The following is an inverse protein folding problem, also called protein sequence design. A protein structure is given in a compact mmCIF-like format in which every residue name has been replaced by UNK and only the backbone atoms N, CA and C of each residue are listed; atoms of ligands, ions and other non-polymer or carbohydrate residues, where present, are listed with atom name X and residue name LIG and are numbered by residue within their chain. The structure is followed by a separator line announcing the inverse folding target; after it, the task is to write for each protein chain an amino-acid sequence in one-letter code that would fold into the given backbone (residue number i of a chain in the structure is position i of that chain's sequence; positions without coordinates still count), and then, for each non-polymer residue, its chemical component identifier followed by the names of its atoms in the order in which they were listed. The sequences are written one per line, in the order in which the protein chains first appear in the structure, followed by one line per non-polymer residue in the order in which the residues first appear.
data_IF_495516840568
#
_entry.id   IF_495516840568
#
_cell.length_a   1.000
_cell.length_b   1.000
_cell.length_c   1.000
_cell.angle_alpha   90.00
_cell.angle_beta   90.00
_cell.angle_gamma   90.00
#
_symmetry.space_group_name_H-M   'P 1'
#
loop_
_entity.id
_entity.type
_entity.pdbx_description
1 polymer ?
#
# COMPACT_ATOMS: atom_id res chain seq x y z
N UNK A 1 -16.20 -36.40 17.83
CA UNK A 1 -15.86 -34.51 18.06
C UNK A 1 -16.28 -33.55 17.20
N UNK A 2 -17.63 -33.41 16.85
CA UNK A 2 -18.32 -31.99 16.47
C UNK A 2 -18.08 -30.81 16.82
N UNK A 3 -17.25 -30.01 16.35
CA UNK A 3 -17.26 -28.58 16.12
C UNK A 3 -18.35 -27.44 15.52
N UNK A 4 -18.95 -27.04 16.35
CA UNK A 4 -20.15 -26.66 16.61
C UNK A 4 -19.90 -25.16 15.91
N UNK A 5 -19.77 -24.41 14.60
CA UNK A 5 -19.87 -23.41 14.84
C UNK A 5 -21.06 -22.38 14.62
N UNK A 6 -21.88 -21.52 15.64
CA UNK A 6 -22.73 -21.04 15.91
C UNK A 6 -22.74 -19.36 15.33
N UNK A 7 -23.72 -19.13 14.21
CA UNK A 7 -24.12 -17.98 13.60
C UNK A 7 -25.02 -17.46 14.33
N UNK A 8 -24.82 -15.99 15.11
CA UNK A 8 -25.86 -15.59 15.46
C UNK A 8 -26.56 -14.60 13.97
N UNK A 9 -27.46 -15.50 13.68
CA UNK A 9 -28.87 -14.20 12.94
C UNK A 9 -29.68 -13.40 13.58
N UNK A 10 -29.37 -11.85 13.72
CA UNK A 10 -30.78 -11.57 14.98
C UNK A 10 -31.89 -11.07 13.90
N UNK A 11 -32.82 -11.64 13.33
CA UNK A 11 -34.23 -11.68 12.60
C UNK A 11 -35.04 -10.29 13.44
N UNK A 12 -34.95 -9.15 12.80
CA UNK A 12 -36.16 -7.95 13.27
C UNK A 12 -36.64 -7.83 11.91
N UNK A 13 -38.29 -8.59 11.84
CA UNK A 13 -39.32 -8.16 11.09
C UNK A 13 -40.31 -7.54 11.73
N UNK A 14 -40.55 -6.10 10.74
CA UNK A 14 -41.80 -5.58 10.81
C UNK A 14 -42.36 -5.39 9.79
N UNK A 15 -43.60 -5.88 9.42
CA UNK A 15 -44.48 -5.94 8.36
C UNK A 15 -45.30 -4.39 8.42
N UNK A 16 -45.24 -4.08 6.97
CA UNK A 16 -46.12 -2.95 6.50
C UNK A 16 -46.34 -3.55 5.00
N UNK A 17 -47.24 -3.66 5.07
CA UNK A 17 -48.46 -3.93 4.00
C UNK A 17 -48.90 -2.83 3.41
N UNK A 18 -48.68 -1.99 1.88
CA UNK A 18 -48.92 -1.04 1.51
C UNK A 18 -48.66 -0.08 0.17
N UNK A 19 -49.33 -0.70 -0.98
CA UNK A 19 -49.39 0.29 -2.08
C UNK A 19 -48.60 0.36 -2.98
N UNK A 20 -48.37 -0.28 -3.99
CA UNK A 20 -47.80 0.51 -5.43
C UNK A 20 -47.91 1.99 -5.99
N UNK A 21 -47.16 2.93 -5.81
CA UNK A 21 -46.48 3.90 -6.38
C UNK A 21 -45.11 4.10 -7.11
N UNK A 22 -45.15 3.90 -8.20
CA UNK A 22 -43.67 4.05 -9.26
C UNK A 22 -43.83 5.66 -8.95
N UNK A 23 -42.30 6.12 -8.43
CA UNK A 23 -41.69 7.14 -8.10
C UNK A 23 -40.40 7.40 -8.13
N UNK A 24 -39.92 7.86 -8.98
CA UNK A 24 -38.49 8.00 -9.49
C UNK A 24 -38.09 8.86 -8.70
N UNK A 25 -36.94 8.42 -7.94
CA UNK A 25 -35.92 9.28 -7.16
C UNK A 25 -34.95 8.92 -7.41
N UNK A 26 -34.31 10.15 -7.35
CA UNK A 26 -32.25 9.87 -7.84
C UNK A 26 -32.25 9.03 -6.67
N UNK A 27 -30.90 8.43 -6.80
CA UNK A 27 -29.74 7.35 -5.94
C UNK A 27 -29.10 8.80 -5.22
N UNK A 28 -29.32 8.93 -3.70
CA UNK A 28 -29.07 9.69 -3.06
C UNK A 28 -27.92 8.82 -2.94
N UNK A 29 -26.54 9.02 -3.56
CA UNK A 29 -25.19 9.18 -3.07
C UNK A 29 -24.75 9.56 -2.18
N UNK A 30 -24.62 8.99 -0.95
CA UNK A 30 -23.95 8.98 0.60
C UNK A 30 -22.89 9.64 0.82
N UNK A 31 -22.32 10.66 0.33
CA UNK A 31 -20.65 11.24 -0.19
C UNK A 31 -20.35 10.55 1.56
N UNK A 32 -19.77 9.50 1.97
CA UNK A 32 -19.28 8.68 3.04
C UNK A 32 -17.84 8.52 2.36
N UNK A 33 -17.12 9.23 3.03
CA UNK A 33 -15.14 9.12 2.58
C UNK A 33 -14.82 8.25 3.59
N UNK A 34 -14.28 6.72 3.29
CA UNK A 34 -13.85 6.20 4.13
C UNK A 34 -12.18 6.54 4.58
N UNK A 35 -12.67 7.75 5.46
CA UNK A 35 -11.69 8.61 5.47
C UNK A 35 -11.24 7.77 6.61
N UNK A 36 -9.94 6.97 6.51
CA UNK A 36 -8.85 6.23 7.84
C UNK A 36 -7.55 6.93 7.20
N UNK A 37 -7.50 8.32 8.00
CA UNK A 37 -6.12 9.23 7.70
C UNK A 37 -5.08 8.61 8.72
N UNK A 38 -4.10 8.14 8.29
CA UNK A 38 -2.66 7.14 8.65
C UNK A 38 -1.81 8.12 9.84
N UNK A 39 -2.93 8.31 10.74
CA UNK A 39 -2.53 9.94 11.69
C UNK A 39 -2.48 9.06 12.77
N UNK A 40 -2.04 9.66 14.19
CA UNK A 40 -1.95 9.56 15.57
C UNK A 40 -3.48 9.52 15.92
N UNK A 41 -3.60 8.41 16.44
CA UNK A 41 -4.68 7.49 17.32
C UNK A 41 -5.78 8.33 18.11
N UNK A 42 -5.71 9.74 18.02
CA UNK A 42 -6.75 11.00 18.23
C UNK A 42 -6.59 11.77 16.31
N UNK A 43 -7.51 11.94 16.01
CA UNK A 43 -8.41 12.12 14.82
C UNK A 43 -8.67 13.40 14.99
N UNK A 44 -8.75 14.56 14.95
CA UNK A 44 -9.42 15.53 14.36
C UNK A 44 -10.41 15.92 13.04
N UNK A 45 -11.53 15.35 13.67
CA UNK A 45 -12.40 14.84 12.29
C UNK A 45 -12.94 16.07 11.54
N UNK A 46 -12.09 17.40 11.87
CA UNK A 46 -12.85 18.37 11.17
C UNK A 46 -12.41 19.22 10.16
N UNK A 47 -11.52 18.21 9.00
CA UNK A 47 -10.80 18.66 7.55
C UNK A 47 -11.13 17.59 6.74
N UNK A 48 -11.91 16.20 6.65
CA UNK A 48 -12.52 15.56 5.81
C UNK A 48 -13.07 16.46 4.74
N UNK A 49 -12.40 17.08 3.46
CA UNK A 49 -12.69 17.48 2.53
C UNK A 49 -13.27 16.56 1.36
N UNK A 50 -14.30 15.95 0.84
CA UNK A 50 -14.30 14.39 -0.02
C UNK A 50 -13.71 15.44 -1.70
N UNK A 51 -12.48 15.03 -2.03
CA UNK A 51 -12.72 15.29 -3.61
C UNK A 51 -13.20 14.32 -4.21
N UNK A 52 -13.88 14.85 -5.54
CA UNK A 52 -14.11 13.81 -6.68
C UNK A 52 -13.78 12.82 -7.21
N UNK A 53 -13.40 11.80 -7.38
CA UNK A 53 -12.89 10.32 -8.15
C UNK A 53 -12.08 11.28 -9.07
N UNK A 54 -10.51 11.03 -9.10
CA UNK A 54 -9.86 11.42 -10.05
C UNK A 54 -10.09 10.47 -11.40
N UNK A 55 -10.19 11.11 -12.56
CA UNK A 55 -10.52 10.20 -14.09
C UNK A 55 -9.30 9.94 -14.77
N UNK A 56 -8.30 9.19 -14.06
CA UNK A 56 -6.89 8.66 -15.22
C UNK A 56 -6.95 8.95 -16.72
N UNK A 57 -8.10 8.74 -17.14
CA UNK A 57 -8.39 8.20 -18.56
C UNK A 57 -8.66 9.66 -19.50
N UNK A 58 -9.24 10.59 -18.67
CA UNK A 58 -9.49 12.06 -19.24
C UNK A 58 -7.48 12.63 -18.90
N UNK A 59 -6.75 12.23 -18.22
CA UNK A 59 -5.75 13.00 -17.97
C UNK A 59 -4.71 12.37 -18.87
N UNK A 60 -5.04 11.45 -19.64
CA UNK A 60 -4.16 10.75 -20.63
C UNK A 60 -3.84 11.75 -22.00
N UNK A 61 -4.86 12.35 -21.90
CA UNK A 61 -4.71 13.53 -23.33
C UNK A 61 -4.78 15.16 -22.98
N UNK A 62 -4.89 15.28 -21.32
CA UNK A 62 -5.36 16.59 -20.85
C UNK A 62 -4.26 17.29 -20.10
N UNK A 63 -3.90 18.75 -19.72
CA UNK A 63 -3.22 19.50 -18.72
C UNK A 63 -3.92 19.88 -17.36
N UNK A 64 -4.96 19.27 -16.79
CA UNK A 64 -5.15 18.95 -15.68
C UNK A 64 -4.25 18.57 -14.64
N UNK A 65 -4.19 19.16 -13.80
CA UNK A 65 -3.33 18.63 -12.48
C UNK A 65 -3.27 17.01 -11.94
N UNK A 66 -2.36 16.35 -11.94
CA UNK A 66 -2.62 15.02 -11.77
C UNK A 66 -1.96 15.12 -10.48
N UNK A 67 -2.98 14.07 -9.38
CA UNK A 67 -2.21 13.54 -8.01
C UNK A 67 -1.20 13.09 -8.58
N UNK A 68 -0.70 11.73 -9.19
CA UNK A 68 0.09 10.91 -9.41
C UNK A 68 1.92 12.00 -9.97
N UNK A 69 2.95 11.94 -9.23
CA UNK A 69 3.86 12.78 -10.24
C UNK A 69 4.25 12.36 -11.42
N UNK A 70 3.69 11.05 -12.01
CA UNK A 70 4.29 11.02 -12.94
C UNK A 70 3.50 10.26 -14.33
N UNK A 71 3.36 10.46 -15.55
CA UNK A 71 2.26 9.72 -16.06
C UNK A 71 1.52 8.73 -16.29
N UNK A 72 1.08 8.05 -15.66
CA UNK A 72 0.38 6.59 -15.93
C UNK A 72 0.75 5.89 -17.51
N UNK A 73 1.38 4.83 -16.51
CA UNK A 73 1.47 3.45 -17.92
C UNK A 73 0.84 2.80 -18.03
N UNK A 74 0.22 2.48 -18.85
CA UNK A 74 -0.83 1.32 -19.12
C UNK A 74 -0.82 0.12 -20.00
N UNK A 75 -1.18 -1.01 -19.74
CA UNK A 75 -1.43 -2.04 -20.77
C UNK A 75 -2.05 -1.50 -22.49
N UNK A 76 -2.22 -2.04 -23.42
CA UNK A 76 -2.87 -1.70 -24.59
C UNK A 76 -4.37 -2.17 -24.34
N UNK A 77 -5.44 -1.31 -24.76
CA UNK A 77 -6.87 -1.42 -24.21
C UNK A 77 -7.16 -3.24 -25.10
N UNK A 78 -7.30 -3.89 -24.71
CA UNK A 78 -7.54 -5.11 -25.17
C UNK A 78 -9.26 -5.55 -24.51
N UNK A 79 -9.44 -4.77 -23.36
CA UNK A 79 -10.43 -5.14 -23.04
C UNK A 79 -11.03 -3.62 -22.22
N UNK A 80 -11.96 -3.71 -21.13
CA UNK A 80 -12.44 -2.87 -20.63
C UNK A 80 -11.65 -2.79 -19.30
N UNK A 81 -11.16 -3.75 -18.79
CA UNK A 81 -9.71 -3.27 -17.51
C UNK A 81 -8.60 -3.57 -18.05
N UNK A 82 -7.76 -2.39 -17.79
CA UNK A 82 -6.47 -1.51 -17.84
C UNK A 82 -6.14 -2.23 -16.23
N UNK A 83 -4.37 -2.66 -16.55
CA UNK A 83 -3.88 -2.32 -16.23
C UNK A 83 -2.39 -1.18 -16.14
N UNK A 84 -2.28 -0.65 -14.97
CA UNK A 84 -1.28 0.47 -15.08
C UNK A 84 -0.58 0.44 -13.75
N UNK A 85 0.72 1.37 -14.06
CA UNK A 85 1.49 1.45 -12.96
C UNK A 85 0.94 2.92 -13.06
N UNK A 86 1.06 3.34 -11.84
CA UNK A 86 0.94 4.58 -11.36
C UNK A 86 2.00 5.47 -10.03
N UNK A 87 2.74 6.20 -9.98
CA UNK A 87 3.72 6.55 -9.27
C UNK A 87 3.75 8.34 -8.57
N UNK A 88 4.02 7.98 -7.76
CA UNK A 88 3.97 8.92 -6.19
C UNK A 88 5.65 9.27 -6.13
N UNK A 89 6.08 10.27 -6.36
CA UNK A 89 7.60 10.29 -5.96
C UNK A 89 8.00 10.85 -3.96
N UNK A 90 7.07 11.51 -3.98
CA UNK A 90 6.01 13.00 -2.68
C UNK A 90 5.46 12.31 -2.26
N UNK A 91 5.05 11.01 -1.82
CA UNK A 91 4.15 10.08 -1.27
C UNK A 91 4.10 10.46 0.60
N UNK A 92 3.45 10.93 1.31
CA UNK A 92 3.37 11.41 2.42
C UNK A 92 4.57 11.86 2.34
N UNK A 93 5.17 12.96 1.59
CA UNK A 93 6.01 14.37 2.09
C UNK A 93 7.66 14.00 1.51
N UNK A 94 7.86 12.48 2.34
CA UNK A 94 9.27 11.53 2.14
C UNK A 94 9.67 10.45 1.19
N UNK A 95 8.54 9.64 1.16
CA UNK A 95 8.37 8.14 0.52
C UNK A 95 8.07 8.06 -0.65
N UNK A 96 8.50 7.38 -1.77
CA UNK A 96 7.91 6.87 -3.26
C UNK A 96 7.28 5.80 -3.09
N UNK A 97 6.05 5.72 -3.93
CA UNK A 97 5.22 4.33 -3.86
C UNK A 97 4.41 4.29 -5.59
N UNK A 98 4.94 3.12 -6.26
CA UNK A 98 4.41 2.51 -7.33
C UNK A 98 3.30 1.66 -6.74
N UNK A 99 1.92 2.09 -7.79
CA UNK A 99 0.84 1.34 -7.63
C UNK A 99 0.40 0.73 -8.91
N UNK A 100 0.73 -0.97 -9.03
CA UNK A 100 -0.16 -1.48 -10.36
C UNK A 100 -1.40 -2.15 -9.94
N UNK A 101 -1.90 -1.26 -10.47
CA UNK A 101 -3.96 -1.38 -10.53
C UNK A 101 -4.80 -1.19 -11.54
N UNK A 102 -5.90 -1.07 -11.59
CA UNK A 102 -6.76 -0.59 -12.85
C UNK A 102 -6.68 0.66 -12.24
N UNK A 103 -7.23 1.65 -14.10
CA UNK A 103 -7.70 3.10 -13.49
C UNK A 103 -8.35 3.27 -12.88
N UNK A 104 -9.60 2.77 -12.47
CA UNK A 104 -10.57 2.64 -11.66
C UNK A 104 -10.89 2.71 -10.08
N UNK A 105 -9.27 1.81 -9.70
CA UNK A 105 -9.09 1.69 -8.50
C UNK A 105 -8.13 2.65 -7.78
N UNK A 106 -7.39 3.34 -8.81
CA UNK A 106 -6.18 4.39 -8.99
C UNK A 106 -6.97 5.48 -8.91
N UNK A 107 -8.77 5.84 -9.53
CA UNK A 107 -9.01 7.10 -9.02
C UNK A 107 -9.45 7.13 -8.07
N UNK A 108 -9.59 6.29 -6.93
CA UNK A 108 -10.33 6.29 -6.07
C UNK A 108 -9.87 6.74 -4.44
N UNK A 109 -10.19 7.81 -3.64
CA UNK A 109 -9.85 7.56 -2.23
C UNK A 109 -8.07 8.81 -2.67
N UNK A 110 -8.29 9.48 -3.37
CA UNK A 110 -7.02 10.84 -3.33
C UNK A 110 -6.39 11.29 -1.94
N UNK A 111 -7.37 10.60 -0.61
CA UNK A 111 -7.10 11.29 0.67
C UNK A 111 -5.60 10.44 1.04
N UNK A 112 -5.78 9.01 0.62
CA UNK A 112 -4.76 8.21 0.92
C UNK A 112 -3.70 8.65 0.22
N UNK A 113 -3.63 9.22 -1.10
CA UNK A 113 -2.61 9.13 -1.82
C UNK A 113 -2.19 10.66 -1.55
N UNK A 114 -2.54 12.09 -1.20
CA UNK A 114 -2.84 13.66 -1.30
C UNK A 114 -2.19 13.51 0.37
N UNK A 115 -2.49 12.55 1.06
CA UNK A 115 -2.53 12.58 2.49
C UNK A 115 -1.03 13.00 3.22
N UNK A 116 -0.83 14.28 3.37
CA UNK A 116 0.37 15.11 3.88
C UNK A 116 -0.47 15.40 4.84
N UNK A 117 -0.40 15.66 6.27
CA UNK A 117 -0.97 15.78 7.25
C UNK A 117 0.47 16.50 7.76
N UNK A 118 0.27 17.58 7.65
CA UNK A 118 1.21 18.91 8.23
C UNK A 118 1.71 18.64 9.23
N UNK A 119 1.18 17.30 10.10
CA UNK A 119 1.91 17.09 11.30
C UNK A 119 3.30 16.03 11.30
N UNK A 120 3.20 15.40 10.26
CA UNK A 120 4.19 14.65 9.82
C UNK A 120 5.30 15.58 9.22
N UNK A 121 5.30 16.96 9.23
CA UNK A 121 5.88 18.13 8.44
C UNK A 121 6.37 18.28 9.94
N UNK A 122 6.06 18.46 10.91
CA UNK A 122 6.12 19.73 12.12
C UNK A 122 7.66 18.44 13.05
N UNK A 123 8.97 19.47 13.40
CA UNK A 123 9.43 19.00 14.08
C UNK A 123 8.98 18.80 15.42
N UNK A 124 9.29 17.10 15.75
CA UNK A 124 8.59 17.39 17.35
C UNK A 124 7.30 16.67 17.44
N UNK A 125 6.44 15.80 16.77
CA UNK A 125 5.56 15.17 16.59
C UNK A 125 5.88 13.85 17.52
N UNK A 126 4.69 13.21 18.13
CA UNK A 126 5.13 12.03 18.60
C UNK A 126 4.43 10.22 17.69
N UNK A 127 4.05 11.52 16.50
CA UNK A 127 3.73 10.51 15.75
C UNK A 127 4.69 9.79 14.38
N UNK A 128 5.63 10.79 14.22
CA UNK A 128 6.80 10.40 13.72
C UNK A 128 7.52 9.38 14.56
N UNK A 129 7.91 8.05 13.34
CA UNK A 129 9.50 6.97 14.22
C UNK A 129 10.74 8.24 14.27
N UNK A 130 11.59 7.73 15.74
CA UNK A 130 12.11 8.78 15.63
C UNK A 130 13.57 8.41 14.83
N UNK A 131 14.13 9.14 14.36
CA UNK A 131 15.39 9.23 13.20
C UNK A 131 16.43 7.75 13.58
N UNK A 132 16.96 7.60 15.02
CA UNK A 132 17.47 6.40 15.47
C UNK A 132 16.08 5.44 15.98
N UNK A 133 15.91 4.56 15.52
CA UNK A 133 14.83 3.18 15.67
C UNK A 133 15.40 3.15 17.34
N UNK A 134 14.08 2.91 17.84
CA UNK A 134 14.26 2.88 18.96
C UNK A 134 14.70 1.31 19.84
N UNK A 135 14.92 0.56 18.28
CA UNK A 135 15.00 -0.83 18.55
C UNK A 135 16.69 -0.99 17.74
N UNK A 136 17.09 -2.86 17.81
CA UNK A 136 18.03 -3.33 17.04
C UNK A 136 17.27 -4.35 16.45
N UNK A 137 18.11 -4.73 15.53
CA UNK A 137 18.24 -6.40 15.09
C UNK A 137 19.50 -6.87 15.78
N UNK A 138 19.02 -8.11 16.50
CA UNK A 138 19.44 -8.84 17.03
C UNK A 138 19.44 -10.36 16.60
N UNK A 139 20.31 -11.16 16.83
CA UNK A 139 20.18 -13.19 16.47
C UNK A 139 19.50 -13.10 17.70
N UNK A 140 18.34 -14.03 18.11
CA UNK A 140 17.48 -14.29 18.89
C UNK A 140 17.75 -15.67 18.93
N UNK A 141 18.18 -16.46 20.53
CA UNK A 141 17.91 -17.89 20.30
C UNK A 141 16.23 -18.72 20.02
N UNK A 142 16.85 -19.38 19.15
CA UNK A 142 15.57 -20.33 18.72
C UNK A 142 14.52 -19.53 17.96
N UNK A 143 14.58 -18.28 17.32
CA UNK A 143 14.12 -17.29 16.41
C UNK A 143 14.73 -16.97 15.32
N UNK A 144 15.55 -17.08 15.03
CA UNK A 144 16.85 -16.78 14.08
C UNK A 144 17.03 -15.16 14.48
N UNK A 145 16.58 -14.20 13.83
CA UNK A 145 16.78 -13.00 13.89
C UNK A 145 15.52 -12.12 14.37
N UNK A 146 15.77 -11.39 15.37
CA UNK A 146 14.71 -10.47 16.18
C UNK A 146 14.66 -8.84 16.24
N UNK A 147 13.22 -8.26 16.47
CA UNK A 147 13.96 -6.92 16.65
C UNK A 147 13.91 -6.72 18.17
N UNK A 148 15.21 -5.82 18.81
CA UNK A 148 14.86 -5.92 20.72
C UNK A 148 15.08 -3.73 20.86
N UNK A 149 14.27 -3.47 21.53
CA UNK A 149 13.82 -2.13 22.58
C UNK A 149 15.56 -1.99 22.61
N UNK A 150 16.57 -0.97 22.02
CA UNK A 150 17.27 -0.44 22.90
C UNK A 150 17.41 0.83 23.54
N UNK A 151 16.19 1.24 23.61
CA UNK A 151 15.81 2.21 24.64
C UNK A 151 13.99 2.36 24.96
N UNK A 152 13.94 3.13 26.12
CA UNK A 152 12.43 2.86 26.95
C UNK A 152 11.41 3.32 26.33
N UNK A 153 10.70 2.65 25.59
CA UNK A 153 9.87 2.94 25.00
C UNK A 153 8.10 2.73 25.62
N UNK A 154 7.64 4.17 25.52
CA UNK A 154 6.34 4.17 26.28
C UNK A 154 5.29 3.78 25.76
N UNK A 155 3.95 3.31 26.09
CA UNK A 155 2.91 3.11 25.97
C UNK A 155 2.21 4.24 25.39
N UNK A 156 1.92 4.15 23.77
CA UNK A 156 1.33 5.15 22.71
C UNK A 156 2.20 5.29 21.93
N UNK A 157 3.65 4.87 22.00
CA UNK A 157 4.79 5.66 21.01
C UNK A 157 4.59 4.71 19.83
N UNK A 158 5.00 5.45 18.58
CA UNK A 158 5.22 4.99 17.43
C UNK A 158 6.43 4.40 17.43
N UNK A 159 6.88 3.04 17.51
CA UNK A 159 8.16 2.86 17.20
C UNK A 159 9.03 2.38 16.01
N UNK A 160 7.78 2.11 15.13
CA UNK A 160 7.91 2.01 13.68
C UNK A 160 6.96 2.22 12.51
N UNK A 161 7.15 2.83 11.60
CA UNK A 161 6.22 3.26 10.80
C UNK A 161 6.99 3.05 9.36
N UNK A 162 6.31 2.15 8.35
CA UNK A 162 6.96 2.27 6.64
C UNK A 162 5.51 2.21 6.12
N UNK A 163 5.85 2.79 4.75
CA UNK A 163 4.62 2.97 3.75
C UNK A 163 5.22 1.90 2.60
N UNK A 164 3.91 1.61 1.68
CA UNK A 164 4.26 0.53 0.74
C UNK A 164 5.12 1.53 0.03
N UNK A 165 6.34 0.54 -1.00
CA UNK A 165 7.18 1.29 -2.03
C UNK A 165 6.36 1.03 -3.17
N UNK A 166 5.82 -0.02 -3.42
CA UNK A 166 5.28 -1.49 -4.34
C UNK A 166 3.87 -1.69 -4.23
N UNK A 167 2.85 -1.39 -4.80
CA UNK A 167 1.43 -2.10 -4.26
C UNK A 167 0.86 -2.84 -5.59
N UNK A 168 0.83 -3.84 -5.51
CA UNK A 168 0.11 -4.84 -6.60
C UNK A 168 -0.93 -5.61 -6.53
N UNK A 169 -1.95 -5.07 -7.14
CA UNK A 169 -3.47 -5.75 -7.44
C UNK A 169 -3.13 -7.55 -6.97
N UNK A 170 -4.09 -7.78 -6.21
CA UNK A 170 -4.03 -9.15 -6.40
C UNK A 170 -5.51 -9.93 -7.26
N UNK A 171 -6.13 -8.12 -7.91
CA UNK A 171 -7.24 -9.37 -8.98
C UNK A 171 -7.02 -9.72 -9.51
N UNK A 172 -8.00 -11.07 -9.45
CA UNK A 172 -7.49 -12.21 -10.86
C UNK A 172 -8.29 -11.95 -11.72
N UNK A 173 -9.44 -11.13 -11.73
CA UNK A 173 -10.20 -10.71 -12.51
C UNK A 173 -9.63 -9.52 -13.84
N UNK A 174 -8.50 -8.73 -13.65
CA UNK A 174 -7.46 -8.42 -14.14
C UNK A 174 -6.14 -9.10 -14.41
N UNK A 175 -5.63 -9.99 -13.56
CA UNK A 175 -4.54 -10.74 -14.42
C UNK A 175 -4.89 -11.74 -15.24
N UNK A 176 -6.12 -12.50 -15.18
CA UNK A 176 -7.04 -13.37 -16.54
C UNK A 176 -7.36 -12.63 -17.93
N UNK A 177 -7.45 -11.51 -17.63
CA UNK A 177 -6.96 -10.32 -18.90
C UNK A 177 -6.03 -9.62 -19.38
N UNK A 178 -4.55 -9.89 -18.98
CA UNK A 178 -3.30 -9.10 -19.41
C UNK A 178 -2.12 -10.24 -19.74
N UNK A 179 -2.03 -10.10 -21.26
CA UNK A 179 -0.33 -10.53 -21.46
C UNK A 179 0.11 -10.31 -20.71
N UNK A 180 0.96 -11.45 -19.66
CA UNK A 180 2.77 -11.62 -18.50
C UNK A 180 3.39 -10.42 -19.31
N UNK A 181 3.39 -10.85 -20.08
CA UNK A 181 4.86 -9.49 -20.61
C UNK A 181 4.39 -8.32 -20.62
N UNK A 182 3.08 -7.75 -20.92
CA UNK A 182 2.60 -6.65 -20.77
C UNK A 182 2.24 -5.95 -19.36
N UNK A 183 2.03 -7.10 -18.58
CA UNK A 183 1.93 -6.63 -16.72
C UNK A 183 3.32 -6.34 -16.79
N UNK A 184 4.11 -7.56 -17.16
CA UNK A 184 6.12 -7.26 -16.68
C UNK A 184 6.11 -5.75 -17.01
N UNK A 185 5.93 -5.61 -18.55
CA UNK A 185 6.67 -4.81 -18.94
C UNK A 185 6.02 -3.03 -18.18
N UNK A 186 4.48 -3.19 -18.22
CA UNK A 186 3.93 -1.92 -16.98
C UNK A 186 4.45 -2.08 -15.15
N UNK A 187 4.82 -3.27 -14.89
CA UNK A 187 6.11 -3.07 -13.70
C UNK A 187 7.55 -2.38 -13.53
N UNK A 188 8.20 -3.21 -15.14
CA UNK A 188 9.50 -2.27 -15.74
C UNK A 188 9.48 -0.73 -15.37
N UNK A 189 8.30 -0.62 -16.41
CA UNK A 189 8.41 1.03 -16.68
C UNK A 189 7.82 1.71 -15.26
N UNK A 190 6.67 1.10 -14.99
CA UNK A 190 6.27 1.90 -13.41
C UNK A 190 7.76 1.74 -12.48
N UNK A 191 8.96 0.85 -12.75
CA UNK A 191 9.71 0.84 -11.59
C UNK A 191 10.71 1.93 -11.70
N UNK A 192 10.99 2.00 -12.89
CA UNK A 192 12.26 3.12 -13.23
C UNK A 192 11.86 4.29 -13.29
N UNK A 193 10.41 4.57 -13.00
CA UNK A 193 9.84 5.77 -12.55
C UNK A 193 10.42 6.04 -10.93
N UNK A 194 10.58 5.37 -10.13
CA UNK A 194 10.67 5.87 -9.04
C UNK A 194 11.61 6.35 -8.91
N UNK A 195 12.59 6.89 -7.55
CA UNK A 195 13.54 7.75 -6.99
C UNK A 195 14.89 6.63 -7.14
N UNK A 196 15.94 7.40 -7.59
CA UNK A 196 17.15 6.00 -7.98
C UNK A 196 17.18 5.34 -6.50
N UNK A 197 17.18 6.21 -5.14
CA UNK A 197 17.52 5.16 -3.78
C UNK A 197 16.93 4.48 -3.70
N UNK A 198 15.28 4.37 -3.66
CA UNK A 198 13.92 3.48 -3.65
C UNK A 198 14.08 2.01 -4.52
N UNK A 199 14.62 2.69 -6.15
CA UNK A 199 14.91 1.03 -7.16
C UNK A 199 16.22 0.76 -6.09
N UNK A 200 17.36 1.46 -5.77
CA UNK A 200 18.77 0.30 -5.19
C UNK A 200 18.11 -0.22 -3.73
N UNK A 201 17.14 0.12 -3.14
CA UNK A 201 17.06 -0.78 -1.91
C UNK A 201 16.40 -2.04 -2.26
N UNK A 202 15.07 -1.34 -3.30
CA UNK A 202 14.10 -2.86 -3.28
C UNK A 202 14.91 -3.90 -4.32
N UNK A 203 16.25 -3.42 -5.03
CA UNK A 203 16.99 -4.39 -5.30
C UNK A 203 18.07 -5.35 -4.77
N UNK A 204 18.25 -4.39 -3.54
CA UNK A 204 18.96 -4.95 -2.43
C UNK A 204 17.94 -6.10 -1.47
N UNK A 205 16.65 -6.02 -1.53
CA UNK A 205 16.07 -7.01 -1.06
C UNK A 205 16.52 -8.67 -1.91
N UNK A 206 15.84 -9.56 -0.65
CA UNK A 206 15.93 -10.92 -1.40
C UNK A 206 14.81 -11.61 -2.01
N UNK A 207 15.69 -12.83 -2.42
CA UNK A 207 14.84 -13.70 -3.33
C UNK A 207 15.08 -14.80 -3.36
N UNK A 208 13.85 -15.53 -3.59
CA UNK A 208 13.61 -16.89 -3.34
C UNK A 208 13.30 -18.04 -4.78
N UNK A 209 12.46 -17.10 -5.76
CA UNK A 209 11.92 -18.18 -6.75
C UNK A 209 12.21 -18.10 -8.23
N UNK A 210 13.69 -17.37 -8.29
CA UNK A 210 14.22 -16.89 -10.01
C UNK A 210 13.28 -16.23 -10.49
N UNK A 211 13.80 -16.32 -11.73
CA UNK A 211 12.98 -16.18 -12.84
C UNK A 211 13.58 -14.05 -13.12
N UNK A 212 11.88 -13.29 -13.20
CA UNK A 212 12.25 -11.94 -13.64
C UNK A 212 13.43 -11.21 -12.09
N UNK A 213 13.83 -10.44 -12.01
CA UNK A 213 14.48 -9.85 -11.04
C UNK A 213 13.40 -8.68 -9.51
N UNK A 214 12.12 -8.32 -11.25
CA UNK A 214 11.81 -7.74 -10.36
C UNK A 214 10.75 -8.58 -9.87
N UNK A 215 9.91 -9.40 -10.16
CA UNK A 215 9.39 -10.77 -9.99
C UNK A 215 9.69 -11.09 -8.76
N UNK A 216 10.95 -11.62 -8.64
CA UNK A 216 10.92 -12.54 -7.75
C UNK A 216 11.62 -11.82 -5.97
N UNK A 217 12.00 -10.60 -6.27
CA UNK A 217 11.68 -9.71 -5.39
C UNK A 217 10.11 -9.24 -4.64
N UNK A 218 9.54 -9.28 -5.52
CA UNK A 218 7.94 -9.14 -5.23
C UNK A 218 7.44 -10.22 -4.64
N UNK A 219 7.79 -11.23 -5.24
CA UNK A 219 7.14 -13.13 -4.69
C UNK A 219 7.47 -13.44 -3.41
N UNK A 220 8.71 -12.63 -3.05
CA UNK A 220 9.72 -12.93 -1.78
C UNK A 220 9.57 -12.16 -0.66
N UNK A 221 8.86 -10.66 -1.18
CA UNK A 221 9.45 -10.17 0.25
C UNK A 221 7.52 -8.86 0.08
N UNK A 222 6.66 -9.61 -0.50
CA UNK A 222 5.09 -8.28 -0.32
C UNK A 222 4.55 -9.59 1.04
N UNK A 223 3.82 -8.00 1.15
CA UNK A 223 2.54 -9.03 2.36
C UNK A 223 1.09 -8.40 2.15
N UNK A 224 -0.14 -8.83 2.26
CA UNK A 224 -1.55 -8.74 2.17
C UNK A 224 -1.19 -7.27 2.50
N UNK A 225 -1.89 -5.65 1.67
CA UNK A 225 -2.11 -4.48 1.80
C UNK A 225 -3.99 -4.64 1.33
N UNK A 226 -4.02 -3.23 1.51
CA UNK A 226 -5.13 -3.01 0.85
C UNK A 226 -4.98 -1.68 0.35
N UNK A 227 -5.67 -1.22 -0.63
CA UNK A 227 -5.64 0.21 -1.32
C UNK A 227 -7.04 0.28 -1.87
N UNK A 228 -7.77 1.57 -1.76
CA UNK A 228 -9.46 1.77 -2.23
C UNK A 228 -10.04 0.98 -2.08
N UNK A 229 -10.25 0.23 -0.90
CA UNK A 229 -10.59 -0.81 -0.51
C UNK A 229 -10.44 -2.35 -1.53
N UNK A 230 -9.78 -2.21 -2.30
CA UNK A 230 -9.14 -3.06 -3.61
C UNK A 230 -7.78 -3.84 -2.39
N UNK A 231 -7.56 -5.45 -2.67
CA UNK A 231 -6.55 -6.32 -1.60
C UNK A 231 -5.26 -6.00 -2.97
N UNK A 232 -4.69 -5.92 -2.45
CA UNK A 232 -3.15 -5.74 -3.30
C UNK A 232 -2.08 -6.96 -2.33
N UNK A 233 -1.07 -7.12 -3.23
CA UNK A 233 0.27 -7.33 -2.30
C UNK A 233 1.21 -6.05 -2.49
N UNK A 234 1.50 -5.89 -0.85
CA UNK A 234 2.22 -4.62 -0.73
C UNK A 234 4.13 -5.02 -0.04
N UNK A 235 4.88 -4.38 -1.17
CA UNK A 235 6.13 -4.81 -0.64
C UNK A 235 6.29 -2.90 0.27
N UNK A 236 7.32 -3.66 1.13
CA UNK A 236 7.16 -2.11 2.45
C UNK A 236 8.99 -2.57 2.43
N UNK A 237 9.55 -1.70 1.56
CA UNK A 237 11.35 -2.16 1.52
C UNK A 237 11.95 -1.50 2.71
N UNK A 238 11.69 -0.71 4.18
CA UNK A 238 12.55 -0.80 4.76
C UNK A 238 12.24 -1.86 5.89
N UNK A 239 11.37 -3.23 5.86
CA UNK A 239 11.06 -3.98 6.53
C UNK A 239 11.15 -5.49 6.45
N UNK A 240 11.00 -5.28 5.03
CA UNK A 240 11.75 -6.33 3.41
C UNK A 240 12.55 -7.23 4.22
N UNK A 241 12.95 -8.70 3.77
CA UNK A 241 14.20 -9.27 4.03
C UNK A 241 14.83 -8.54 2.91
N UNK A 242 15.85 -8.37 3.25
CA UNK A 242 16.97 -7.70 2.90
C UNK A 242 17.88 -9.12 2.18
N UNK A 243 18.39 -8.70 0.94
CA UNK A 243 19.99 -9.55 0.96
C UNK A 243 21.25 -9.71 2.34
N UNK A 244 20.98 -10.87 3.05
CA UNK A 244 21.93 -11.18 3.41
C UNK A 244 22.94 -11.26 2.80
N UNK A 245 24.22 -10.86 2.37
CA UNK A 245 25.32 -11.39 1.77
C UNK A 245 25.41 -13.10 2.58
N UNK A 246 25.46 -13.61 1.68
CA UNK A 246 25.63 -15.37 2.44
C UNK A 246 26.92 -15.60 2.82
N UNK A 247 27.81 -14.54 3.18
CA UNK A 247 29.10 -14.06 4.03
C UNK A 247 29.09 -13.50 5.34
N UNK A 248 28.30 -13.66 6.46
CA UNK A 248 28.80 -13.20 7.54
C UNK A 248 30.13 -14.83 7.17
N UNK A 249 31.40 -14.67 6.87
CA UNK A 249 32.28 -15.70 6.97
C UNK A 249 32.42 -16.07 8.66
N UNK A 250 32.28 -17.34 8.83
CA UNK A 250 33.05 -17.83 9.77
C UNK A 250 34.30 -16.85 9.91
N UNK A 251 35.22 -16.92 10.91
CA UNK A 251 36.45 -16.74 11.49
C UNK A 251 36.27 -14.83 11.41
N UNK A 252 35.91 -14.39 12.91
CA UNK A 252 36.78 -14.45 14.11
C UNK A 252 36.14 -13.61 15.01
N UNK A 253 35.87 -14.38 16.38
CA UNK A 253 36.30 -13.66 17.56
C UNK A 253 36.03 -15.10 18.58
N UNK A 254 37.61 -15.54 18.53
CA UNK A 254 38.41 -15.54 20.30
C UNK A 254 39.13 -14.53 20.25
N UNK A 255 38.45 -13.56 21.46
CA UNK A 255 39.34 -12.94 22.30
C UNK A 255 38.86 -13.77 24.01
N UNK A 256 40.28 -13.90 24.23
CA UNK A 256 40.97 -13.99 25.33
C UNK A 256 40.31 -12.74 26.56
#
# INVERSE_FOLDING_TARGET
MTLFVSFLLVLGGSLSCGLAQSSDHPIETTRQCDGNPTGPLHLLIHQMTCSLPYNPEKNLESSEPSPWTHRPVCTSPKTKSRYCAFVKDDFHGDSAVLILTSPETAAGDLGLIEDVDSRWLSPGSSSLPPRIPPYEVRKIPGKELGVVANLTIRAGEVIMRDYPTILQTVSTEVWEQIDPREALWVLEEGFVRLPREVQIRVFELARSTGGHVLEDVLHTNTFAASFNNVSHYGLFANIAVGRTLCCWTKDEWKAD
#
